data_IF_292445136076
#
_entry.id   IF_292445136076
#
_cell.length_a   1.000
_cell.length_b   1.000
_cell.length_c   1.000
_cell.angle_alpha   90.00
_cell.angle_beta   90.00
_cell.angle_gamma   90.00
#
_symmetry.space_group_name_H-M   'P 1'
#
loop_
_entity.id
_entity.type
_entity.pdbx_description
1 polymer ?
#
# COMPACT_ATOMS: atom_id res chain seq x y z
N UNK A 1 -16.19 0.28 -21.72
CA UNK A 1 -15.09 1.05 -22.29
C UNK A 1 -14.77 2.69 -21.00
N UNK A 2 -15.82 3.12 -20.40
CA UNK A 2 -15.44 3.79 -19.75
C UNK A 2 -15.04 3.30 -18.23
N UNK A 3 -15.20 2.12 -17.72
CA UNK A 3 -14.82 1.48 -16.52
C UNK A 3 -13.04 1.02 -16.42
N UNK A 4 -12.63 0.86 -17.72
CA UNK A 4 -11.57 0.36 -17.97
C UNK A 4 -10.56 1.35 -17.79
N UNK A 5 -10.34 2.62 -18.35
CA UNK A 5 -10.06 3.90 -17.99
C UNK A 5 -10.10 3.75 -16.54
N UNK A 6 -10.95 4.24 -16.04
CA UNK A 6 -11.43 4.57 -14.17
C UNK A 6 -10.14 3.61 -13.84
N UNK A 7 -9.99 1.89 -13.97
CA UNK A 7 -9.42 1.34 -13.42
C UNK A 7 -7.64 1.07 -13.29
N UNK A 8 -7.56 1.44 -14.52
CA UNK A 8 -5.79 2.32 -14.89
C UNK A 8 -5.68 3.15 -14.38
N UNK A 9 -6.29 3.95 -14.08
CA UNK A 9 -6.05 5.61 -13.34
C UNK A 9 -5.83 5.18 -12.08
N UNK A 10 -6.81 4.40 -11.26
CA UNK A 10 -6.68 3.89 -9.62
C UNK A 10 -5.17 3.03 -9.46
N UNK A 11 -5.19 2.06 -10.41
CA UNK A 11 -3.85 1.36 -10.99
C UNK A 11 -2.63 2.20 -11.01
N UNK A 12 -2.95 3.37 -11.46
CA UNK A 12 -1.90 4.02 -11.75
C UNK A 12 -1.33 5.19 -10.50
N UNK A 13 -2.35 5.53 -10.10
CA UNK A 13 -2.33 6.35 -8.72
C UNK A 13 -2.02 5.46 -7.24
N UNK A 14 -2.15 3.92 -7.28
CA UNK A 14 -1.94 3.18 -6.14
C UNK A 14 -0.26 3.28 -6.53
N UNK A 15 -0.03 2.72 -7.74
CA UNK A 15 1.58 2.98 -7.95
C UNK A 15 2.25 4.28 -7.36
N UNK A 16 1.93 5.63 -7.73
CA UNK A 16 2.18 6.82 -7.27
C UNK A 16 2.49 6.79 -5.73
N UNK A 17 1.40 6.38 -5.34
CA UNK A 17 1.52 6.77 -3.71
C UNK A 17 2.35 5.64 -2.96
N UNK A 18 2.39 4.15 -3.85
CA UNK A 18 3.49 3.35 -3.65
C UNK A 18 5.10 3.81 -3.76
N UNK A 19 5.58 4.78 -4.69
CA UNK A 19 6.77 5.22 -5.19
C UNK A 19 6.83 6.37 -3.78
N UNK A 20 5.73 6.92 -3.68
CA UNK A 20 5.78 8.30 -2.24
C UNK A 20 5.91 7.86 -0.86
N UNK A 21 5.74 6.37 -1.24
CA UNK A 21 6.18 5.77 0.52
C UNK A 21 7.75 5.85 0.69
N UNK A 22 8.07 4.80 -0.37
CA UNK A 22 9.26 4.98 -0.40
C UNK A 22 10.31 5.77 -0.48
N UNK A 23 9.86 6.82 -0.56
CA UNK A 23 10.88 8.53 -0.42
C UNK A 23 10.42 9.16 0.85
N UNK A 24 9.27 8.74 1.27
CA UNK A 24 8.88 9.07 3.03
C UNK A 24 9.72 8.81 3.80
N UNK A 25 10.14 9.55 4.29
CA UNK A 25 11.75 9.34 6.05
C UNK A 25 10.35 9.05 7.05
N UNK A 26 9.05 9.42 6.94
CA UNK A 26 8.67 8.87 8.47
C UNK A 26 8.13 7.98 8.18
N UNK A 27 8.68 6.73 9.38
CA UNK A 27 8.35 5.27 8.94
C UNK A 27 6.32 4.97 9.21
N UNK A 28 5.86 5.96 9.62
CA UNK A 28 3.82 6.21 9.72
C UNK A 28 3.60 6.49 8.79
N UNK A 29 3.93 6.92 8.25
CA UNK A 29 3.45 8.11 6.37
C UNK A 29 3.95 7.01 5.66
N UNK A 30 5.11 6.37 5.61
CA UNK A 30 5.32 5.22 4.47
C UNK A 30 4.55 4.55 4.35
N UNK A 31 4.20 3.45 6.01
CA UNK A 31 3.50 2.73 6.00
C UNK A 31 1.75 2.92 5.42
N UNK A 32 0.99 4.37 5.74
CA UNK A 32 -0.03 4.77 5.61
C UNK A 32 -0.11 4.74 3.82
N UNK A 33 1.35 5.43 3.28
CA UNK A 33 1.33 5.66 1.45
C UNK A 33 1.15 4.47 1.27
N UNK A 34 1.92 3.17 1.55
CA UNK A 34 2.13 2.04 1.39
C UNK A 34 0.67 1.11 1.36
N UNK A 35 0.15 1.21 2.45
CA UNK A 35 -1.22 0.23 2.58
C UNK A 35 -2.14 1.30 1.65
N UNK A 36 -2.19 2.40 1.45
CA UNK A 36 -3.61 3.35 0.43
C UNK A 36 -3.24 2.67 -0.95
N UNK A 37 -1.46 2.85 -1.52
CA UNK A 37 -1.12 2.61 -2.91
C UNK A 37 -1.42 0.64 -3.00
N UNK A 38 -0.88 0.27 -2.16
CA UNK A 38 -1.31 -1.48 -1.78
C UNK A 38 -2.96 -1.45 -2.38
N UNK A 39 -3.77 -0.99 -1.52
CA UNK A 39 -5.06 -1.07 -1.70
C UNK A 39 -5.87 -0.45 -3.53
N UNK A 40 -5.06 0.22 -3.58
CA UNK A 40 -5.14 0.33 -4.73
C UNK A 40 -4.85 -0.13 -6.14
N UNK A 41 -3.83 -0.30 -6.14
CA UNK A 41 -3.30 -1.92 -6.69
C UNK A 41 -3.89 -2.95 -6.18
N UNK A 42 -4.31 -3.22 -5.35
CA UNK A 42 -5.08 -4.77 -5.08
C UNK A 42 -6.36 -4.25 -6.16
N UNK A 43 -7.12 -3.53 -5.83
CA UNK A 43 -8.49 -3.00 -6.40
C UNK A 43 -8.12 -3.51 -8.09
N UNK A 44 -7.07 -2.68 -8.67
CA UNK A 44 -6.92 -3.08 -10.05
C UNK A 44 -6.39 -3.97 -10.25
N UNK A 45 -5.95 -5.05 -9.23
CA UNK A 45 -5.44 -6.30 -9.72
C UNK A 45 -6.25 -7.47 -9.74
N UNK A 46 -7.51 -7.48 -9.14
CA UNK A 46 -8.65 -7.85 -8.68
C UNK A 46 -9.57 -7.78 -9.96
N UNK A 47 -9.51 -6.60 -10.91
CA UNK A 47 -9.78 -6.66 -11.88
C UNK A 47 -9.59 -6.72 -13.10
N UNK A 48 -8.17 -6.73 -13.15
CA UNK A 48 -7.55 -7.57 -14.00
C UNK A 48 -7.34 -9.27 -14.10
N UNK A 49 -8.18 -9.44 -12.59
CA UNK A 49 -8.00 -10.99 -12.24
C UNK A 49 -6.59 -11.39 -12.22
N UNK A 50 -5.65 -11.22 -11.78
CA UNK A 50 -4.05 -11.43 -11.70
C UNK A 50 -3.89 -12.03 -10.66
N UNK A 51 -3.74 -13.55 -10.80
CA UNK A 51 -3.75 -14.34 -9.74
C UNK A 51 -2.02 -14.60 -8.59
N UNK A 52 -1.37 -13.63 -9.19
CA UNK A 52 -0.29 -13.72 -8.65
C UNK A 52 -0.13 -11.85 -7.92
N UNK A 53 -0.69 -11.05 -8.35
CA UNK A 53 -1.00 -9.47 -8.11
C UNK A 53 -1.25 -9.48 -6.77
N UNK A 54 -2.87 -10.79 -6.84
CA UNK A 54 -3.70 -10.01 -5.52
C UNK A 54 -3.40 -10.60 -4.07
N UNK A 55 -2.69 -11.97 -4.16
CA UNK A 55 -2.39 -12.31 -2.58
C UNK A 55 -0.82 -11.81 -2.51
N UNK A 56 0.09 -11.70 -3.25
CA UNK A 56 1.14 -10.31 -3.35
C UNK A 56 1.00 -9.08 -2.34
N UNK A 57 -0.13 -8.13 -3.08
CA UNK A 57 -0.92 -7.32 -2.55
C UNK A 57 -1.41 -7.29 -0.93
N UNK A 58 -2.05 -8.29 -1.14
CA UNK A 58 -2.96 -8.96 0.14
C UNK A 58 -2.05 -9.14 1.45
N UNK A 59 -0.80 -9.92 1.36
CA UNK A 59 0.15 -10.23 1.96
C UNK A 59 0.29 -8.93 2.47
N UNK A 60 0.94 -7.54 1.48
CA UNK A 60 1.76 -6.85 1.55
C UNK A 60 1.16 -5.56 2.71
N UNK A 61 0.07 -5.74 2.26
CA UNK A 61 -1.21 -4.83 2.99
C UNK A 61 -1.45 -4.96 4.20
N UNK A 62 -1.23 -6.52 4.74
CA UNK A 62 -1.46 -7.00 5.69
C UNK A 62 -0.19 -7.14 6.85
N UNK A 63 1.44 -7.23 6.06
CA UNK A 63 2.74 -7.16 6.57
C UNK A 63 2.78 -5.69 7.44
N UNK A 64 2.26 -4.59 6.14
CA UNK A 64 2.63 -2.97 6.49
C UNK A 64 1.46 -3.07 7.31
N UNK A 65 0.28 -2.76 7.35
CA UNK A 65 -0.38 -3.21 8.74
C UNK A 65 0.08 -3.35 9.85
N UNK A 66 0.40 -4.41 10.00
CA UNK A 66 0.94 -5.18 11.22
C UNK A 66 2.11 -4.23 11.87
N UNK A 67 3.14 -4.04 10.80
CA UNK A 67 4.56 -2.70 11.10
C UNK A 67 3.74 -1.25 11.56
N UNK A 68 2.68 -0.74 10.85
CA UNK A 68 1.91 0.68 11.19
C UNK A 68 1.84 0.54 12.68
N UNK A 69 0.76 -1.13 13.11
CA UNK A 69 0.21 -1.18 14.58
C UNK A 69 1.47 -1.87 15.78
N UNK A 70 2.41 -1.39 15.05
CA UNK A 70 4.19 -2.26 15.81
C UNK A 70 4.80 -0.53 16.45
N UNK A 71 4.86 0.05 15.19
CA UNK A 71 4.97 1.64 15.22
C UNK A 71 4.65 2.42 16.21
N UNK A 72 3.00 1.91 16.47
CA UNK A 72 2.64 2.59 18.06
C UNK A 72 3.02 2.12 19.04
N UNK A 73 3.89 0.75 18.97
CA UNK A 73 4.05 0.82 20.32
C UNK A 73 5.39 0.56 20.71
N UNK A 74 6.62 1.29 19.65
CA UNK A 74 7.71 1.33 19.47
C UNK A 74 8.57 2.99 19.81
N UNK A 75 7.75 4.07 20.42
CA UNK A 75 7.80 5.24 20.43
C UNK A 75 8.39 5.35 21.77
N UNK A 76 8.35 4.34 22.69
CA UNK A 76 8.84 4.45 24.08
C UNK A 76 10.12 3.87 24.66
N UNK A 77 10.98 3.50 23.66
CA UNK A 77 11.86 2.50 23.48
C UNK A 77 13.03 2.80 22.96
N UNK A 78 13.19 4.17 21.94
CA UNK A 78 14.51 4.74 21.39
C UNK A 78 14.28 6.16 22.23
N UNK A 79 13.94 6.20 23.37
CA UNK A 79 14.51 7.76 23.70
C UNK A 79 15.40 7.06 25.18
N UNK A 80 16.42 6.46 24.88
CA UNK A 80 17.87 6.16 26.29
C UNK A 80 18.75 5.91 25.34
#
# INVERSE_FOLDING_TARGET
MELNIAMKIIGAMGLLFIVAGVREHNERREDILFILGSSGLLAYSIYLKDPIFIPLQAIFIIVTGWELWQLRGKKESRGN
#
